data_IF_539729889417
#
_entry.id   IF_539729889417
#
_cell.length_a   1.000
_cell.length_b   1.000
_cell.length_c   1.000
_cell.angle_alpha   90.00
_cell.angle_beta   90.00
_cell.angle_gamma   90.00
#
_symmetry.space_group_name_H-M   'P 1'
#
loop_
_entity.id
_entity.type
_entity.pdbx_description
1 polymer ?
#
# COMPACT_ATOMS: atom_id res chain seq x y z
N UNK A 1 -13.62 -1.65 -24.87
CA UNK A 1 -13.69 -2.87 -24.03
C UNK A 1 -13.90 -2.47 -22.37
N UNK A 2 -13.04 -1.48 -21.90
CA UNK A 2 -12.94 -1.84 -19.97
C UNK A 2 -14.38 -1.23 -19.70
N UNK A 3 -15.17 -0.41 -19.92
CA UNK A 3 -16.75 0.06 -19.62
C UNK A 3 -17.56 -0.84 -19.58
N UNK A 4 -17.42 -2.33 -20.69
CA UNK A 4 -17.99 -3.76 -20.49
C UNK A 4 -17.78 -4.38 -19.25
N UNK A 5 -16.45 -4.42 -19.34
CA UNK A 5 -15.91 -5.17 -17.98
C UNK A 5 -16.78 -4.85 -16.60
N UNK A 6 -16.20 -3.44 -16.44
CA UNK A 6 -16.77 -2.99 -14.91
C UNK A 6 -18.29 -2.61 -15.28
N UNK A 7 -19.20 -2.96 -16.05
CA UNK A 7 -20.67 -3.22 -16.20
C UNK A 7 -21.01 -4.63 -15.88
N UNK A 8 -19.99 -5.09 -16.21
CA UNK A 8 -20.13 -6.68 -15.81
C UNK A 8 -20.12 -7.25 -14.00
N UNK A 9 -19.14 -6.50 -13.84
CA UNK A 9 -18.48 -7.03 -12.07
C UNK A 9 -19.76 -5.89 -11.43
N UNK A 10 -20.46 -4.81 -12.00
CA UNK A 10 -21.09 -3.92 -11.29
C UNK A 10 -22.21 -4.74 -11.40
N UNK A 11 -22.53 -5.33 -12.37
CA UNK A 11 -23.90 -6.40 -12.36
C UNK A 11 -23.78 -7.61 -11.45
N UNK A 12 -22.70 -7.71 -11.31
CA UNK A 12 -22.46 -9.52 -10.54
C UNK A 12 -22.16 -8.98 -8.91
N UNK A 13 -21.91 -7.91 -8.82
CA UNK A 13 -22.42 -7.56 -7.12
C UNK A 13 -23.06 -6.38 -6.55
N UNK A 14 -24.14 -6.47 -7.06
CA UNK A 14 -25.22 -5.62 -6.99
C UNK A 14 -25.99 -5.85 -5.81
N UNK A 15 -25.73 -7.39 -5.07
CA UNK A 15 -26.30 -7.68 -4.12
C UNK A 15 -25.09 -7.82 -3.04
N UNK A 16 -23.60 -7.63 -3.46
CA UNK A 16 -22.66 -7.58 -2.77
C UNK A 16 -22.17 -5.53 -1.96
N UNK A 17 -21.99 -5.52 -0.35
CA UNK A 17 -21.80 -4.60 -0.11
C UNK A 17 -20.91 -4.46 0.72
N UNK A 18 -20.05 -3.48 1.24
CA UNK A 18 -19.17 -3.16 2.19
C UNK A 18 -20.26 -3.66 3.56
N UNK A 19 -18.94 -4.88 4.46
CA UNK A 19 -20.46 -4.74 5.43
C UNK A 19 -19.28 -4.00 6.63
N UNK A 20 -19.96 -2.86 7.46
CA UNK A 20 -19.05 -2.65 8.61
C UNK A 20 -19.27 -3.43 10.02
N UNK A 21 -18.52 -4.81 9.95
CA UNK A 21 -18.89 -4.99 11.83
C UNK A 21 -18.22 -5.14 12.15
N UNK A 22 -18.40 -4.90 13.57
CA UNK A 22 -17.63 -4.87 15.29
C UNK A 22 -16.50 -6.14 15.18
N UNK A 23 -15.59 -6.31 14.12
CA UNK A 23 -14.80 -6.80 14.30
C UNK A 23 -14.14 -7.26 16.42
N UNK A 24 -14.25 -8.09 16.40
CA UNK A 24 -13.58 -8.61 17.88
C UNK A 24 -12.39 -8.67 18.12
N UNK A 25 -11.40 -8.49 17.27
CA UNK A 25 -9.96 -9.01 17.43
C UNK A 25 -8.80 -8.04 17.23
N UNK A 26 -9.30 -6.63 16.41
CA UNK A 26 -8.16 -5.95 15.70
C UNK A 26 -8.56 -4.53 15.69
N UNK A 27 -8.27 -3.61 16.56
CA UNK A 27 -8.22 -2.17 16.85
C UNK A 27 -7.36 -1.53 16.26
N UNK A 28 -6.49 -1.74 15.31
CA UNK A 28 -5.24 -1.63 14.80
C UNK A 28 -5.69 -1.15 12.98
N UNK A 29 -4.57 -0.28 12.93
CA UNK A 29 -5.24 0.13 11.42
C UNK A 29 -3.65 -0.98 10.71
N UNK A 30 -4.52 -1.78 9.65
CA UNK A 30 -3.50 -2.57 8.63
C UNK A 30 -3.73 -2.41 7.17
N UNK A 31 -2.69 -1.89 6.62
CA UNK A 31 -2.15 -1.91 5.27
C UNK A 31 -2.55 -3.13 4.18
N UNK A 32 -2.34 -3.07 3.26
CA UNK A 32 -2.42 -3.86 2.21
C UNK A 32 -1.82 -3.62 0.71
N UNK A 33 -0.69 -3.98 -0.12
CA UNK A 33 -0.44 -3.48 -1.04
C UNK A 33 -0.19 -4.23 -1.90
N UNK A 34 -1.02 -4.73 -2.90
CA UNK A 34 -0.99 -5.53 -4.15
C UNK A 34 -0.01 -4.76 -5.03
N UNK A 35 1.36 -5.41 -5.62
CA UNK A 35 1.94 -4.64 -6.56
C UNK A 35 2.01 -5.73 -8.16
N UNK A 36 0.86 -6.20 -8.16
CA UNK A 36 0.43 -6.81 -9.92
C UNK A 36 1.28 -6.31 -10.76
N UNK A 37 2.27 -6.62 -11.15
CA UNK A 37 3.34 -6.20 -12.22
C UNK A 37 2.73 -7.45 -13.91
N UNK A 38 2.13 -8.24 -13.44
CA UNK A 38 1.88 -8.73 -14.56
C UNK A 38 -0.02 -8.92 -15.54
N UNK A 39 0.74 -7.89 -16.17
CA UNK A 39 -0.13 -7.96 -17.95
C UNK A 39 -0.39 -6.91 -18.65
N UNK A 40 0.36 -6.36 -18.46
CA UNK A 40 0.15 -5.15 -20.00
C UNK A 40 1.58 -5.08 -20.69
N UNK A 41 1.17 -6.21 -21.59
CA UNK A 41 2.60 -5.79 -22.71
C UNK A 41 3.10 -4.74 -23.34
N UNK A 42 1.24 -3.82 -23.60
CA UNK A 42 1.06 -3.06 -24.02
C UNK A 42 1.62 -1.44 -23.57
N UNK A 43 1.52 -1.66 -22.46
CA UNK A 43 1.79 0.31 -21.93
C UNK A 43 2.85 0.03 -20.45
N UNK A 44 3.72 -0.85 -20.20
CA UNK A 44 4.48 -1.04 -19.08
C UNK A 44 4.27 -0.34 -18.25
N UNK A 45 2.94 -0.15 -17.40
CA UNK A 45 2.70 1.40 -16.36
C UNK A 45 2.11 0.31 -15.29
N UNK A 46 2.96 0.27 -14.12
CA UNK A 46 2.58 -0.62 -13.12
C UNK A 46 1.24 -0.30 -12.44
N UNK A 47 0.36 -1.26 -12.07
CA UNK A 47 -1.04 -0.54 -11.59
C UNK A 47 -0.47 -0.41 -9.87
N UNK A 48 -0.71 0.63 -8.98
CA UNK A 48 -1.01 0.88 -7.69
C UNK A 48 -1.58 0.73 -6.92
N UNK A 49 -2.20 0.10 -6.12
CA UNK A 49 -3.63 -0.42 -5.37
C UNK A 49 -2.85 -0.57 -3.80
N UNK A 50 -3.63 -0.24 -3.10
CA UNK A 50 -3.33 -0.55 -1.34
C UNK A 50 -4.76 -0.24 -0.98
N UNK A 51 -5.06 -0.86 0.24
CA UNK A 51 -6.21 -0.71 1.38
C UNK A 51 -5.97 -1.11 2.68
N UNK A 52 -6.76 0.16 2.92
CA UNK A 52 -5.84 0.17 4.88
C UNK A 52 -7.80 -0.61 5.30
N UNK A 53 -7.05 -1.05 6.39
CA UNK A 53 -8.73 -1.46 7.05
C UNK A 53 -8.50 -0.88 8.74
N UNK A 54 -9.30 -0.90 9.33
CA UNK A 54 -9.60 -0.86 10.73
C UNK A 54 -10.69 -1.79 11.26
N UNK A 55 -10.58 -2.47 12.24
CA UNK A 55 -11.59 -3.37 12.74
C UNK A 55 -12.30 -4.49 11.67
N UNK A 56 -11.43 -4.47 10.58
CA UNK A 56 -11.68 -5.40 9.48
C UNK A 56 -12.55 -4.72 8.60
N UNK A 57 -12.58 -2.71 8.74
CA UNK A 57 -13.74 -2.74 8.05
C UNK A 57 -12.73 -1.30 7.32
N UNK A 58 -12.87 -1.24 5.89
CA UNK A 58 -12.00 -0.50 4.91
C UNK A 58 -12.13 0.61 4.88
N UNK A 59 -11.45 1.61 5.72
CA UNK A 59 -11.10 2.79 5.74
C UNK A 59 -10.94 4.16 4.73
N UNK A 60 -9.39 3.45 3.84
CA UNK A 60 -8.87 4.15 3.34
C UNK A 60 -8.39 2.95 2.00
N UNK A 61 -8.48 3.47 1.01
CA UNK A 61 -8.46 2.59 -0.40
C UNK A 61 -7.72 3.47 -1.58
N UNK A 62 -6.67 3.59 -2.44
CA UNK A 62 -6.32 3.81 -3.55
C UNK A 62 -6.25 2.44 -4.50
N UNK A 63 -6.49 2.62 -6.00
CA UNK A 63 -6.36 2.31 -7.66
C UNK A 63 -5.47 3.46 -8.30
N UNK A 64 -4.70 3.03 -8.93
CA UNK A 64 -4.21 4.14 -9.94
C UNK A 64 -3.45 3.53 -10.61
N UNK A 65 -3.49 3.36 -12.24
CA UNK A 65 -2.75 2.94 -13.17
C UNK A 65 -1.76 4.18 -12.94
N UNK A 66 -0.16 3.94 -12.30
CA UNK A 66 0.63 4.68 -12.90
C UNK A 66 1.06 5.72 -14.41
N UNK A 67 0.42 6.76 -13.57
CA UNK A 67 0.66 7.85 -15.20
C UNK A 67 2.05 7.88 -15.77
N UNK A 68 2.77 7.96 -14.26
CA UNK A 68 4.26 8.53 -14.95
C UNK A 68 4.82 7.05 -15.62
N UNK A 69 5.60 7.06 -16.54
CA UNK A 69 6.84 6.17 -17.18
C UNK A 69 7.99 6.40 -15.89
N UNK A 70 7.85 5.51 -15.03
CA UNK A 70 8.93 5.60 -14.67
C UNK A 70 10.33 5.20 -15.04
N UNK A 71 11.41 5.85 -15.67
CA UNK A 71 12.40 4.91 -16.35
C UNK A 71 13.08 3.56 -15.43
N UNK A 72 12.29 3.43 -14.46
CA UNK A 72 12.88 2.12 -13.93
C UNK A 72 12.23 1.92 -12.81
N UNK A 73 11.80 0.45 -12.88
CA UNK A 73 10.91 -0.16 -11.57
C UNK A 73 11.43 -0.23 -10.80
N UNK A 74 12.95 0.11 -10.02
CA UNK A 74 12.67 0.97 -8.65
C UNK A 74 12.32 1.88 -8.26
N UNK A 75 12.35 3.15 -9.39
CA UNK A 75 12.03 3.95 -9.09
C UNK A 75 10.25 3.92 -8.65
N UNK A 76 9.73 3.50 -9.60
CA UNK A 76 8.19 3.15 -9.68
C UNK A 76 8.00 2.70 -8.02
N UNK A 77 8.40 1.93 -7.56
CA UNK A 77 8.29 1.48 -6.33
C UNK A 77 8.44 2.33 -5.17
N UNK A 78 9.65 3.18 -5.24
CA UNK A 78 10.06 3.79 -3.93
C UNK A 78 8.48 4.77 -4.41
N UNK A 79 8.09 5.32 -5.08
CA UNK A 79 7.08 6.06 -5.09
C UNK A 79 5.85 5.50 -4.67
N UNK A 80 5.36 4.75 -4.78
CA UNK A 80 4.49 3.48 -4.02
C UNK A 80 4.82 3.50 -2.84
N UNK A 81 5.74 2.71 -2.55
CA UNK A 81 6.18 2.66 -0.43
C UNK A 81 6.14 4.04 -0.37
N UNK A 82 6.55 5.34 -0.59
CA UNK A 82 5.90 6.99 -0.20
C UNK A 82 4.74 7.04 0.21
N UNK A 83 3.86 7.05 -0.95
CA UNK A 83 2.58 7.13 -0.68
C UNK A 83 2.08 6.07 0.38
N UNK A 84 2.25 5.00 0.01
CA UNK A 84 2.09 4.18 1.61
C UNK A 84 2.09 4.28 3.03
N UNK A 85 3.41 4.87 2.97
CA UNK A 85 3.83 5.29 4.22
C UNK A 85 3.19 6.08 4.58
N UNK A 86 3.40 7.40 3.83
CA UNK A 86 2.61 8.29 3.71
C UNK A 86 0.56 8.12 4.54
N UNK A 87 0.32 7.36 3.65
CA UNK A 87 -1.08 7.33 4.29
C UNK A 87 -1.16 6.49 5.39
N UNK A 88 -0.45 5.44 5.87
CA UNK A 88 0.01 4.88 6.82
C UNK A 88 -0.40 6.23 8.08
N UNK A 89 0.64 6.91 8.32
CA UNK A 89 1.12 7.33 9.03
C UNK A 89 0.09 8.96 9.32
N UNK A 90 -0.58 9.36 8.04
CA UNK A 90 -1.71 10.32 7.90
C UNK A 90 -3.08 9.17 9.04
N UNK A 91 -3.38 7.94 8.82
CA UNK A 91 -4.65 7.38 9.22
C UNK A 91 -4.27 7.12 10.99
N UNK A 92 -2.76 6.66 10.93
CA UNK A 92 -2.66 6.04 12.60
C UNK A 92 -2.55 7.93 13.31
N UNK A 93 -2.14 8.77 12.81
CA UNK A 93 -2.50 10.32 13.15
C UNK A 93 -3.99 10.23 13.81
N UNK A 94 -4.90 10.50 12.37
CA UNK A 94 -6.15 10.57 12.65
C UNK A 94 -7.17 9.48 13.76
N UNK A 95 -6.83 8.08 13.83
CA UNK A 95 -7.01 7.11 14.24
C UNK A 95 -6.93 7.27 15.81
N UNK A 96 -4.95 8.39 16.41
CA UNK A 96 -4.99 8.19 17.48
C UNK A 96 -5.62 9.73 18.22
N UNK A 97 -6.20 10.63 17.20
CA UNK A 97 -7.56 11.43 17.63
C UNK A 97 -8.61 11.00 17.83
N UNK A 98 -8.81 9.79 17.34
CA UNK A 98 -10.33 9.38 18.03
C UNK A 98 -9.96 7.76 19.38
N UNK A 99 -8.99 8.67 19.98
CA UNK A 99 -8.61 7.46 20.84
C UNK A 99 -8.02 5.86 20.88
N UNK A 100 -7.67 6.04 19.56
CA UNK A 100 -7.21 4.30 19.22
C UNK A 100 -5.89 4.38 19.09
N UNK A 101 -5.29 4.11 19.97
CA UNK A 101 -3.90 4.08 20.25
C UNK A 101 -3.15 3.29 19.96
N UNK A 102 -2.26 2.89 18.47
CA UNK A 102 -1.31 2.08 18.29
C UNK A 102 -0.01 2.31 17.92
N UNK A 103 0.89 1.61 18.33
CA UNK A 103 2.24 1.59 18.57
C UNK A 103 2.78 1.78 16.95
N UNK A 104 2.32 1.00 16.01
CA UNK A 104 2.80 1.11 15.11
C UNK A 104 1.51 0.32 13.65
N UNK A 105 1.97 1.07 12.15
CA UNK A 105 0.85 0.35 11.86
C UNK A 105 1.53 -0.80 10.60
N UNK A 106 0.62 -1.62 10.92
CA UNK A 106 1.58 -2.90 9.88
C UNK A 106 0.99 -2.92 8.48
N UNK A 107 1.52 -3.02 7.64
CA UNK A 107 1.14 -3.20 5.83
C UNK A 107 2.07 -4.17 5.48
N UNK A 108 1.54 -4.74 4.93
CA UNK A 108 1.36 -6.05 4.00
C UNK A 108 1.58 -6.32 2.94
N UNK A 109 2.83 -6.40 2.39
CA UNK A 109 2.91 -6.36 0.69
C UNK A 109 3.71 -7.57 0.00
N UNK A 110 2.89 -7.77 -0.97
CA UNK A 110 3.14 -9.16 -2.14
C UNK A 110 4.44 -8.73 -2.59
N UNK A 111 4.52 -7.70 -2.92
CA UNK A 111 6.22 -7.84 -3.28
C UNK A 111 7.41 -7.74 -2.35
N UNK A 112 8.02 -8.78 -2.88
CA UNK A 112 8.75 -9.20 -2.10
C UNK A 112 10.57 -8.04 -2.32
N UNK A 113 10.34 -7.59 -4.15
CA UNK A 113 11.41 -6.44 -4.28
C UNK A 113 10.90 -4.62 -3.28
N UNK A 114 9.58 -4.63 -3.11
CA UNK A 114 9.74 -3.48 -2.52
C UNK A 114 10.10 -3.78 -1.11
N UNK A 115 9.68 -5.16 0.25
CA UNK A 115 10.15 -5.36 1.35
C UNK A 115 11.70 -5.26 1.15
N UNK A 116 12.46 -6.19 0.35
CA UNK A 116 13.59 -6.02 0.11
C UNK A 116 14.70 -4.43 -0.07
N UNK A 117 13.65 -3.31 -0.64
CA UNK A 117 14.20 -2.16 -1.06
C UNK A 117 14.09 -1.64 0.55
N UNK A 118 13.16 -1.93 1.15
CA UNK A 118 13.11 -1.20 2.56
C UNK A 118 13.61 -1.60 3.52
N UNK A 119 14.10 -3.20 3.50
CA UNK A 119 15.16 -3.87 4.20
C UNK A 119 16.52 -3.19 4.25
N UNK A 120 17.09 -3.46 2.87
CA UNK A 120 18.41 -3.36 2.51
C UNK A 120 18.97 -1.89 1.71
N UNK A 121 19.00 -1.15 2.90
CA UNK A 121 19.82 0.18 3.05
C UNK A 121 20.75 0.19 1.99
N UNK A 122 21.47 -0.96 1.24
CA UNK A 122 22.93 -0.96 0.41
C UNK A 122 22.48 -0.89 -1.13
N UNK A 123 21.75 0.77 -1.82
CA UNK A 123 22.25 1.10 -3.27
C UNK A 123 22.40 2.25 -2.84
N UNK A 124 23.88 2.05 -3.09
CA UNK A 124 24.89 3.85 -3.36
C UNK A 124 24.42 3.95 -4.88
N UNK A 125 24.15 5.55 -4.62
CA UNK A 125 24.35 6.23 -5.71
C UNK A 125 23.80 6.00 -7.07
N UNK A 126 22.46 7.41 -7.11
CA UNK A 126 22.65 8.79 -8.26
C UNK A 126 21.80 9.72 -8.18
N UNK A 127 20.98 9.14 -7.44
CA UNK A 127 19.50 10.45 -7.19
C UNK A 127 18.98 11.24 -6.21
N UNK A 128 19.29 11.99 -5.83
CA UNK A 128 19.17 13.17 -4.83
C UNK A 128 18.02 12.89 -4.39
N UNK A 129 16.83 12.83 -5.22
CA UNK A 129 15.28 12.74 -5.11
C UNK A 129 14.83 11.49 -4.47
N UNK A 130 15.62 10.43 -5.63
CA UNK A 130 15.27 9.52 -4.40
C UNK A 130 15.56 8.72 -3.19
N UNK A 131 16.88 9.08 -2.77
CA UNK A 131 17.52 9.46 -1.38
C UNK A 131 16.52 9.93 -0.82
N UNK A 132 15.74 11.12 -1.06
CA UNK A 132 14.97 11.83 0.24
C UNK A 132 13.91 11.09 1.02
N UNK A 133 13.11 10.18 -0.21
CA UNK A 133 12.33 9.42 -0.04
C UNK A 133 12.14 8.35 0.64
N UNK A 134 13.70 7.81 0.34
CA UNK A 134 14.06 6.39 1.10
C UNK A 134 14.32 6.96 2.39
N UNK A 135 14.91 7.58 3.10
CA UNK A 135 16.06 8.52 4.01
C UNK A 135 14.10 8.81 5.01
N UNK A 136 12.65 8.78 4.19
CA UNK A 136 11.91 9.28 4.95
C UNK A 136 10.91 7.69 5.29
N UNK A 137 11.04 6.74 4.29
CA UNK A 137 10.44 5.32 4.72
C UNK A 137 11.38 4.87 5.75
N UNK A 138 12.67 4.72 5.89
CA UNK A 138 13.86 4.24 6.82
C UNK A 138 13.88 5.09 8.25
N UNK A 139 13.58 6.12 8.34
CA UNK A 139 13.36 6.67 9.67
C UNK A 139 11.98 7.13 9.82
N UNK A 140 11.06 6.41 9.12
CA UNK A 140 9.57 6.20 9.79
C UNK A 140 9.62 4.92 10.48
N UNK A 141 9.96 3.70 9.35
CA UNK A 141 10.38 2.05 9.89
C UNK A 141 11.19 2.28 11.32
N UNK A 142 12.22 2.85 11.19
CA UNK A 142 12.85 2.57 12.20
C UNK A 142 12.82 3.45 13.56
N UNK A 143 12.03 4.60 13.42
CA UNK A 143 10.98 4.76 14.68
C UNK A 143 10.00 3.94 15.01
N UNK A 144 9.73 2.47 14.25
CA UNK A 144 8.55 1.82 14.66
C UNK A 144 7.41 2.20 14.63
N UNK A 145 6.92 3.31 13.66
CA UNK A 145 5.87 3.68 13.43
C UNK A 145 5.12 2.92 12.57
N UNK A 146 5.75 2.54 11.77
CA UNK A 146 5.18 1.37 10.27
C UNK A 146 5.83 0.03 10.26
N UNK A 147 5.45 -0.72 10.03
CA UNK A 147 5.84 -2.46 9.88
C UNK A 147 5.54 -2.29 8.44
N UNK A 148 6.67 -3.14 8.13
CA UNK A 148 6.29 -4.09 6.52
C UNK A 148 6.92 -4.81 6.64
N UNK A 149 5.65 -6.17 6.62
CA UNK A 149 5.49 -7.08 6.09
C UNK A 149 5.56 -7.97 5.20
N UNK A 150 5.77 -9.36 4.80
CA UNK A 150 5.16 -10.01 3.88
C UNK A 150 3.95 -10.64 4.01
N UNK A 151 2.93 -10.38 2.88
CA UNK A 151 1.94 -10.92 2.52
C UNK A 151 2.59 -12.85 2.94
N UNK A 152 1.82 -13.16 4.05
CA UNK A 152 2.22 -14.89 4.00
C UNK A 152 1.04 -15.81 3.40
N UNK A 153 0.48 -15.53 2.21
CA UNK A 153 -0.89 -16.31 1.96
C UNK A 153 -1.07 -17.31 2.75
N UNK A 154 -1.71 -17.22 4.23
CA UNK A 154 -2.70 -18.99 3.82
C UNK A 154 -4.61 -18.34 3.42
N UNK A 155 -4.31 -18.42 2.06
CA UNK A 155 -6.11 -18.43 1.71
C UNK A 155 -5.64 -19.51 0.54
#
# INVERSE_FOLDING_TARGET
QVVKWILICLKGSMDVGLVFERGLNDSHVSGFCDSDYVGDLDCRRSLTDYIFTLRGSIISWHATLQSTIALSTTKTKYMVATKLVKEALCLKGLVGDLDVNQKEVTIFCDSQSVIHLIRNQMYHERTKHIDVRMHFICDVTTRGDVLISREDCYF
#
